data_IF_560153801829
#
_entry.id   IF_560153801829
#
_cell.length_a   1.000
_cell.length_b   1.000
_cell.length_c   1.000
_cell.angle_alpha   90.00
_cell.angle_beta   90.00
_cell.angle_gamma   90.00
#
_symmetry.space_group_name_H-M   'P 1'
#
loop_
_entity.id
_entity.type
_entity.pdbx_description
1 polymer ?
#
# COMPACT_ATOMS: atom_id res chain seq x y z
N UNK A 1 -27.48 18.09 -5.45
CA UNK A 1 -26.39 18.12 -4.17
C UNK A 1 -25.59 17.05 -4.74
N UNK A 2 -24.10 17.19 -4.20
CA UNK A 2 -22.77 16.57 -4.72
C UNK A 2 -23.52 15.74 -3.81
N UNK A 3 -23.43 14.09 -3.49
CA UNK A 3 -23.53 13.15 -2.24
C UNK A 3 -22.26 13.70 -1.68
N UNK A 4 -22.91 13.45 0.06
CA UNK A 4 -21.81 13.25 0.82
C UNK A 4 -20.84 12.30 0.64
N UNK A 5 -19.52 12.45 1.14
CA UNK A 5 -18.06 12.20 0.92
C UNK A 5 -17.49 11.80 2.05
N UNK A 6 -17.40 10.54 2.35
CA UNK A 6 -16.07 9.83 3.76
C UNK A 6 -14.56 9.09 3.38
N UNK A 7 -14.06 9.31 4.05
CA UNK A 7 -12.97 8.91 3.70
C UNK A 7 -12.29 7.80 4.79
N UNK A 8 -11.73 6.20 4.92
CA UNK A 8 -11.81 5.63 5.94
C UNK A 8 -10.40 5.02 5.84
N UNK A 9 -9.53 5.59 6.36
CA UNK A 9 -8.13 4.72 6.62
C UNK A 9 -8.43 3.21 7.23
N UNK A 10 -7.47 2.40 6.77
CA UNK A 10 -8.10 1.06 7.22
C UNK A 10 -6.62 0.22 7.97
N UNK A 11 -6.64 -0.42 9.03
CA UNK A 11 -5.34 -0.85 9.31
C UNK A 11 -6.20 -2.13 10.44
N UNK A 12 -5.02 -3.37 10.17
CA UNK A 12 -5.57 -4.61 10.83
C UNK A 12 -6.46 -4.28 11.95
N UNK A 13 -6.84 -3.65 13.47
CA UNK A 13 -7.16 -3.27 14.36
C UNK A 13 -8.06 -2.50 14.37
N UNK A 14 -7.88 -1.08 13.12
CA UNK A 14 -8.93 -0.08 13.55
C UNK A 14 -8.95 0.58 12.34
N UNK A 15 -10.16 1.67 12.41
CA UNK A 15 -10.63 2.47 11.39
C UNK A 15 -10.63 3.81 11.61
N UNK A 16 -10.03 4.62 10.74
CA UNK A 16 -9.84 5.83 11.38
C UNK A 16 -11.16 6.74 9.90
N UNK A 17 -12.13 7.12 10.14
CA UNK A 17 -13.15 7.63 9.10
C UNK A 17 -13.25 9.50 9.08
N UNK A 18 -12.76 10.07 8.15
CA UNK A 18 -12.76 11.38 7.88
C UNK A 18 -14.53 11.82 7.35
N UNK A 19 -15.01 12.51 8.15
CA UNK A 19 -16.85 12.80 7.72
C UNK A 19 -16.80 14.35 8.22
N UNK A 20 -17.27 14.80 6.88
CA UNK A 20 -17.95 16.75 7.35
C UNK A 20 -17.03 17.04 8.37
N UNK A 21 -15.83 17.04 8.29
CA UNK A 21 -14.57 17.61 8.93
C UNK A 21 -14.50 17.16 10.55
N UNK A 22 -14.61 16.24 10.70
CA UNK A 22 -14.17 15.60 12.17
C UNK A 22 -13.82 13.94 11.50
N UNK A 23 -13.37 13.21 12.81
CA UNK A 23 -12.13 12.48 12.33
C UNK A 23 -13.08 11.16 13.67
N UNK A 24 -13.36 10.20 13.29
CA UNK A 24 -13.74 9.19 14.43
C UNK A 24 -12.90 7.89 13.98
N UNK A 25 -12.63 6.96 15.11
CA UNK A 25 -11.76 5.98 15.27
C UNK A 25 -13.03 4.91 15.69
N UNK A 26 -13.25 3.80 15.17
CA UNK A 26 -13.78 2.38 15.28
C UNK A 26 -12.50 1.50 15.45
N UNK A 27 -13.18 0.58 15.89
CA UNK A 27 -12.71 -1.21 15.45
C UNK A 27 -12.91 -1.60 14.30
N UNK A 28 -12.02 -2.39 13.68
CA UNK A 28 -11.85 -3.43 12.58
C UNK A 28 -12.64 -4.34 12.76
N UNK A 29 -13.95 -4.30 12.98
CA UNK A 29 -14.57 -5.68 13.49
C UNK A 29 -16.01 -5.16 12.69
N UNK A 30 -16.83 -6.36 13.40
CA UNK A 30 -18.44 -5.96 12.77
C UNK A 30 -18.87 -4.77 13.85
N UNK A 31 -18.98 -4.41 15.46
CA UNK A 31 -19.03 -3.20 15.76
C UNK A 31 -19.03 -2.38 15.55
N UNK A 32 -17.58 -2.13 14.84
CA UNK A 32 -17.12 -0.98 14.42
C UNK A 32 -18.43 -0.32 13.18
N UNK A 33 -18.37 -1.51 12.07
CA UNK A 33 -19.02 -1.48 10.95
C UNK A 33 -20.21 -0.65 11.36
N UNK A 34 -21.04 -0.88 12.20
CA UNK A 34 -22.36 -0.59 12.57
C UNK A 34 -22.07 0.71 13.28
N UNK A 35 -21.18 1.04 13.88
CA UNK A 35 -21.16 2.52 14.27
C UNK A 35 -20.93 3.57 13.28
N UNK A 36 -20.20 2.67 12.05
CA UNK A 36 -20.28 4.04 10.67
C UNK A 36 -21.30 3.68 10.05
N UNK A 37 -22.23 2.91 10.13
CA UNK A 37 -23.29 2.55 9.59
C UNK A 37 -24.34 3.56 10.04
N UNK A 38 -24.14 4.13 11.54
CA UNK A 38 -25.22 5.18 12.23
C UNK A 38 -24.83 6.18 11.69
N UNK A 39 -23.43 6.81 11.23
CA UNK A 39 -22.68 8.26 10.84
C UNK A 39 -23.16 8.40 9.92
N UNK A 40 -23.03 7.55 8.81
CA UNK A 40 -22.91 7.47 7.40
C UNK A 40 -24.46 7.67 6.74
N UNK A 41 -24.78 8.73 6.07
CA UNK A 41 -26.20 8.48 5.48
C UNK A 41 -25.87 7.62 3.75
N UNK A 42 -26.99 7.08 3.83
CA UNK A 42 -27.16 6.11 2.99
C UNK A 42 -27.05 7.22 1.33
N UNK A 43 -26.16 6.00 0.59
CA UNK A 43 -26.07 7.09 -0.42
C UNK A 43 -24.38 8.04 -0.40
N UNK A 44 -23.77 7.67 0.58
CA UNK A 44 -22.62 8.54 0.50
C UNK A 44 -21.49 7.99 0.12
N UNK A 45 -20.81 8.60 -0.53
CA UNK A 45 -19.40 7.61 -1.27
C UNK A 45 -18.25 7.66 -0.31
N UNK A 46 -17.72 6.65 -0.13
CA UNK A 46 -16.87 5.64 0.81
C UNK A 46 -15.84 5.91 -0.23
N UNK A 47 -14.46 6.54 0.67
CA UNK A 47 -13.13 6.32 -0.16
C UNK A 47 -12.39 5.13 1.23
N UNK A 48 -11.81 4.11 0.79
CA UNK A 48 -11.47 3.21 1.24
C UNK A 48 -9.80 2.83 0.90
N UNK A 49 -9.05 2.89 1.38
CA UNK A 49 -7.25 2.36 1.20
C UNK A 49 -7.45 0.84 1.25
N UNK A 50 -6.61 0.52 0.32
CA UNK A 50 -6.28 -0.99 -0.21
C UNK A 50 -5.17 -1.52 1.00
N UNK A 51 -5.00 -0.89 2.00
CA UNK A 51 -3.79 -2.08 2.71
C UNK A 51 -3.59 -3.26 3.36
N UNK A 52 -3.00 -4.06 2.38
CA UNK A 52 -3.34 -5.28 2.41
C UNK A 52 -4.66 -6.21 2.43
N UNK A 53 -5.32 -7.09 3.29
CA UNK A 53 -6.36 -7.58 3.09
C UNK A 53 -7.66 -6.93 4.13
N UNK A 54 -6.89 -6.07 4.88
CA UNK A 54 -7.92 -5.71 6.27
C UNK A 54 -9.39 -5.01 6.00
N UNK A 55 -9.28 -4.48 4.89
CA UNK A 55 -10.37 -3.34 4.14
C UNK A 55 -11.03 -4.31 3.81
N UNK A 56 -11.20 -5.25 3.25
CA UNK A 56 -12.59 -6.33 1.82
C UNK A 56 -13.33 -6.35 2.80
N UNK A 57 -13.48 -6.47 4.42
CA UNK A 57 -14.70 -7.02 5.40
C UNK A 57 -15.64 -5.76 5.25
N UNK A 58 -15.31 -4.80 5.68
CA UNK A 58 -15.44 -3.46 5.55
C UNK A 58 -16.37 -3.05 4.23
N UNK A 59 -14.96 -3.34 3.38
CA UNK A 59 -15.36 -2.61 1.86
C UNK A 59 -17.37 -3.88 1.79
N UNK A 60 -17.31 -5.01 2.03
CA UNK A 60 -18.44 -5.88 1.43
C UNK A 60 -19.67 -5.42 2.52
N UNK A 61 -19.26 -5.34 3.42
CA UNK A 61 -20.75 -4.31 4.47
C UNK A 61 -21.02 -3.40 3.99
N UNK A 62 -20.01 -2.19 3.49
CA UNK A 62 -20.88 -0.70 3.04
C UNK A 62 -21.42 -1.18 1.52
N UNK A 63 -20.62 -1.79 0.70
CA UNK A 63 -21.47 -2.10 -0.79
C UNK A 63 -22.74 -1.68 -0.89
N UNK A 64 -23.37 -2.54 0.00
CA UNK A 64 -25.15 -2.57 -0.13
C UNK A 64 -25.82 -0.90 -0.16
N UNK A 65 -25.00 -0.07 0.40
CA UNK A 65 -25.69 0.94 1.05
C UNK A 65 -25.15 2.05 0.75
N UNK A 66 -23.91 2.10 0.42
CA UNK A 66 -22.85 2.96 -0.02
C UNK A 66 -22.34 3.31 -1.18
N UNK A 67 -21.80 4.24 -1.95
CA UNK A 67 -20.50 4.42 -3.15
C UNK A 67 -19.49 4.34 -2.62
N UNK A 68 -19.33 2.46 -2.18
CA UNK A 68 -17.16 2.14 -2.09
C UNK A 68 -16.56 2.08 -3.03
N UNK A 69 -15.29 3.00 -2.75
CA UNK A 69 -14.36 3.33 -4.07
C UNK A 69 -13.07 3.02 -3.11
N UNK A 70 -12.32 1.73 -3.68
CA UNK A 70 -11.07 1.20 -3.08
C UNK A 70 -9.94 2.19 -3.56
N UNK A 71 -9.07 2.45 -3.25
CA UNK A 71 -7.86 3.38 -3.66
C UNK A 71 -6.63 2.73 -3.48
N UNK A 72 -5.79 2.60 -4.28
CA UNK A 72 -4.87 2.16 -4.04
C UNK A 72 -3.70 2.92 -3.67
N UNK A 73 -3.07 2.59 -2.75
CA UNK A 73 -1.67 3.28 -1.43
C UNK A 73 -1.16 3.91 -2.37
N UNK A 74 -0.51 3.34 -3.52
CA UNK A 74 0.57 4.02 -4.80
C UNK A 74 -0.15 5.43 -4.96
N UNK A 75 -2.06 5.84 -5.26
CA UNK A 75 -2.57 6.78 -5.60
C UNK A 75 -2.42 7.68 -4.84
N UNK A 76 -2.72 7.41 -3.35
CA UNK A 76 -2.79 8.23 -2.23
C UNK A 76 -0.92 8.72 -2.17
N UNK A 77 -0.20 8.35 -2.07
CA UNK A 77 1.22 8.73 -2.42
C UNK A 77 1.19 9.56 -3.63
N UNK A 78 1.35 9.55 -4.72
CA UNK A 78 1.18 10.19 -5.59
C UNK A 78 0.12 11.76 -5.61
N UNK A 79 -0.84 11.22 -5.14
CA UNK A 79 -1.55 12.42 -4.26
C UNK A 79 -0.94 13.60 -3.10
N UNK A 80 -0.39 12.81 -2.46
CA UNK A 80 0.27 13.61 -1.21
C UNK A 80 1.86 14.37 -1.56
N UNK A 81 2.52 13.80 -2.99
CA UNK A 81 3.92 14.29 -3.51
C UNK A 81 3.16 15.85 -3.95
N UNK A 82 2.18 15.57 -5.20
CA UNK A 82 1.68 16.74 -5.93
C UNK A 82 0.69 17.58 -4.86
N UNK A 83 0.41 17.56 -4.15
CA UNK A 83 -0.03 19.12 -3.28
C UNK A 83 0.74 19.72 -1.77
N UNK A 84 2.12 19.22 -2.36
CA UNK A 84 3.28 20.22 -1.78
C UNK A 84 2.92 20.66 -0.34
N UNK A 85 2.53 20.20 0.78
CA UNK A 85 2.63 20.94 2.25
C UNK A 85 2.52 19.15 2.77
N UNK A 86 3.42 19.64 3.96
CA UNK A 86 2.99 19.16 5.41
C UNK A 86 1.94 19.33 6.18
N UNK A 87 0.80 19.10 5.44
CA UNK A 87 -0.85 19.41 6.07
C UNK A 87 -1.28 18.62 7.23
N UNK A 88 -1.66 18.71 8.08
CA UNK A 88 -1.83 17.56 9.14
C UNK A 88 -2.57 16.15 8.62
N UNK A 89 -1.82 15.36 9.03
CA UNK A 89 -1.73 14.29 9.94
C UNK A 89 -3.18 13.29 9.57
N UNK A 90 -4.25 13.25 8.34
CA UNK A 90 -4.92 11.66 8.41
C UNK A 90 -4.94 11.49 6.92
N UNK A 91 -4.27 10.35 6.79
CA UNK A 91 -4.88 9.81 5.33
C UNK A 91 -6.04 9.46 4.81
N UNK A 92 -7.11 9.26 6.07
CA UNK A 92 -9.02 9.46 5.65
C UNK A 92 -9.32 10.59 5.09
N UNK A 93 -8.81 11.43 5.52
CA UNK A 93 -9.21 13.23 4.75
C UNK A 93 -8.83 13.16 3.61
N UNK A 94 -7.31 12.53 3.21
CA UNK A 94 -7.07 12.77 1.69
C UNK A 94 -8.11 11.86 0.87
N UNK A 95 -8.32 10.62 1.33
CA UNK A 95 -8.87 9.59 1.22
C UNK A 95 -10.70 10.27 0.18
N UNK A 96 -11.05 11.23 1.47
CA UNK A 96 -12.48 11.96 0.91
C UNK A 96 -11.93 12.57 -0.01
N UNK A 97 -10.62 13.64 0.09
CA UNK A 97 -10.62 14.57 -1.31
C UNK A 97 -10.37 14.08 -2.59
N UNK A 98 -9.84 12.78 -2.70
CA UNK A 98 -9.53 11.68 -3.28
C UNK A 98 -10.91 11.74 -4.38
N UNK A 99 -12.14 10.88 -3.67
CA UNK A 99 -12.93 10.13 -4.07
C UNK A 99 -13.80 11.55 -4.45
N UNK A 100 -13.81 13.06 -4.23
CA UNK A 100 -14.32 14.22 -4.97
C UNK A 100 -13.50 14.51 -6.04
N UNK A 101 -12.42 13.83 -6.49
CA UNK A 101 -11.58 14.30 -7.44
C UNK A 101 -11.84 13.17 -8.60
N UNK A 102 -12.50 11.93 -8.10
CA UNK A 102 -12.32 11.12 -8.94
C UNK A 102 -13.14 10.38 -9.98
N UNK A 103 -14.33 11.78 -10.11
CA UNK A 103 -15.41 11.12 -11.41
C UNK A 103 -16.19 9.66 -10.44
N UNK A 104 -17.10 9.35 -11.77
CA UNK A 104 -17.82 7.96 -11.17
C UNK A 104 -16.54 6.84 -11.83
N UNK A 105 -15.59 6.82 -12.44
CA UNK A 105 -15.17 5.74 -12.87
C UNK A 105 -13.47 4.92 -12.77
N UNK A 106 -13.40 5.54 -11.10
CA UNK A 106 -12.86 4.43 -10.30
C UNK A 106 -13.39 3.78 -9.31
N UNK A 107 -14.38 2.06 -9.98
CA UNK A 107 -14.06 1.20 -8.71
C UNK A 107 -12.85 0.38 -9.08
N UNK A 108 -12.03 0.17 -8.46
CA UNK A 108 -11.14 -1.11 -8.16
C UNK A 108 -11.44 -2.37 -8.18
N UNK A 109 -12.10 -3.21 -9.70
CA UNK A 109 -12.44 -4.15 -9.52
C UNK A 109 -11.07 -5.37 -8.12
N UNK A 110 -12.06 -6.08 -7.34
CA UNK A 110 -10.70 -7.16 -6.84
C UNK A 110 -9.92 -8.17 -7.38
N UNK A 111 -10.61 -8.60 -8.38
CA UNK A 111 -9.66 -9.15 -9.64
C UNK A 111 -8.45 -8.32 -10.35
N UNK A 112 -8.88 -7.16 -10.33
CA UNK A 112 -7.62 -6.00 -10.73
C UNK A 112 -6.70 -5.83 -10.00
N UNK A 113 -6.86 -5.55 -8.46
CA UNK A 113 -6.05 -5.44 -7.22
C UNK A 113 -5.52 -7.03 -7.68
N UNK A 114 -5.78 -8.20 -7.34
CA UNK A 114 -5.20 -9.12 -7.39
C UNK A 114 -4.08 -9.59 -8.87
N UNK A 115 -4.42 -9.06 -9.85
CA UNK A 115 -3.63 -8.97 -11.01
C UNK A 115 -2.19 -7.96 -11.18
N UNK A 116 -2.75 -6.63 -10.57
CA UNK A 116 -1.93 -5.69 -9.80
C UNK A 116 -0.55 -6.19 -8.91
N UNK A 117 -1.12 -6.63 -8.10
CA UNK A 117 -0.03 -7.60 -7.25
C UNK A 117 0.57 -8.42 -7.42
N UNK A 118 -0.26 -9.67 -8.14
CA UNK A 118 1.09 -10.33 -8.92
C UNK A 118 1.74 -9.99 -10.27
N UNK A 119 1.58 -8.95 -10.56
CA UNK A 119 2.50 -8.47 -11.68
C UNK A 119 3.88 -7.94 -10.94
N UNK A 120 3.22 -7.04 -9.18
CA UNK A 120 4.31 -6.41 -8.86
C UNK A 120 5.48 -7.48 -8.33
N UNK A 121 4.58 -8.43 -7.58
CA UNK A 121 5.48 -9.57 -7.11
C UNK A 121 6.81 -10.16 -8.06
N UNK A 122 5.99 -10.69 -9.76
CA UNK A 122 6.63 -11.18 -10.50
C UNK A 122 7.91 -10.00 -10.63
N UNK A 123 7.81 -8.52 -11.06
CA UNK A 123 8.64 -7.22 -11.00
C UNK A 123 9.63 -7.69 -10.03
N UNK A 124 9.19 -7.96 -8.61
CA UNK A 124 10.29 -7.77 -7.47
C UNK A 124 11.07 -9.09 -7.46
N UNK A 125 10.27 -10.56 -7.92
CA UNK A 125 11.19 -11.13 -8.02
C UNK A 125 12.59 -11.02 -9.05
N UNK A 126 12.20 -10.54 -10.41
CA UNK A 126 13.20 -10.45 -10.94
C UNK A 126 14.30 -9.29 -10.83
N UNK A 127 13.47 -8.40 -10.35
CA UNK A 127 14.47 -6.85 -10.04
C UNK A 127 15.71 -7.64 -8.50
N UNK A 128 15.15 -8.64 -7.73
CA UNK A 128 15.65 -9.37 -6.80
C UNK A 128 16.83 -10.83 -7.26
N UNK A 129 16.39 -10.66 -8.34
CA UNK A 129 17.23 -12.62 -8.67
C UNK A 129 18.25 -11.42 -9.60
N UNK A 130 18.22 -10.48 -10.38
CA UNK A 130 18.75 -9.93 -11.30
C UNK A 130 19.90 -8.62 -10.66
N UNK A 131 19.54 -8.32 -9.26
CA UNK A 131 20.55 -8.12 -8.09
C UNK A 131 21.68 -9.00 -7.96
N UNK A 132 21.28 -10.27 -7.27
CA UNK A 132 21.79 -11.37 -7.10
C UNK A 132 22.88 -11.91 -7.94
N UNK A 133 22.62 -11.32 -9.24
CA UNK A 133 22.98 -12.00 -9.90
C UNK A 133 24.35 -10.68 -10.35
N UNK A 134 24.16 -9.82 -10.40
CA UNK A 134 25.09 -8.94 -10.82
C UNK A 134 26.40 -9.00 -9.29
N UNK A 135 25.79 -9.29 -8.65
CA UNK A 135 26.40 -9.60 -7.06
C UNK A 135 27.93 -10.30 -7.27
N UNK A 136 27.11 -11.93 -7.95
CA UNK A 136 27.62 -12.84 -8.20
C UNK A 136 28.75 -12.96 -9.05
N UNK A 137 28.09 -12.00 -10.39
CA UNK A 137 29.48 -11.75 -11.31
C UNK A 137 30.57 -10.37 -10.44
N UNK A 138 30.10 -9.73 -9.84
CA UNK A 138 30.94 -8.93 -9.17
C UNK A 138 32.24 -9.32 -8.38
N UNK A 139 31.44 -10.61 -7.88
CA UNK A 139 32.55 -11.53 -7.06
C UNK A 139 33.47 -12.33 -7.81
N UNK A 140 33.12 -12.54 -9.37
CA UNK A 140 34.15 -13.64 -10.41
C UNK A 140 33.41 -14.52 -10.30
N UNK A 141 32.30 -14.77 -10.22
CA UNK A 141 31.34 -16.33 -10.14
C UNK A 141 30.15 -15.84 -11.46
N UNK A 142 29.60 -17.48 -12.35
CA UNK A 142 29.23 -17.13 -13.26
C UNK A 142 27.60 -16.08 -12.87
N UNK A 143 27.40 -15.39 -14.02
CA UNK A 143 25.89 -15.53 -14.32
C UNK A 143 24.58 -16.27 -14.28
N UNK A 144 24.64 -17.10 -12.92
CA UNK A 144 23.57 -17.66 -13.14
C UNK A 144 23.45 -18.20 -11.45
N UNK A 145 21.97 -18.18 -11.17
CA UNK A 145 21.92 -18.34 -9.57
C UNK A 145 21.05 -19.70 -9.16
N UNK A 146 22.29 -20.37 -8.80
CA UNK A 146 22.21 -21.90 -8.74
C UNK A 146 22.52 -21.94 -7.49
N UNK A 147 21.78 -22.93 -6.59
CA UNK A 147 22.54 -23.68 -5.18
C UNK A 147 24.27 -23.81 -5.50
N UNK A 148 24.48 -24.88 -6.61
CA UNK A 148 25.80 -25.12 -6.73
C UNK A 148 26.48 -24.09 -6.22
N UNK A 149 26.44 -22.33 -7.14
CA UNK A 149 27.43 -21.38 -7.86
C UNK A 149 27.20 -20.87 -5.84
N UNK A 150 26.27 -20.79 -5.39
CA UNK A 150 26.00 -20.49 -4.21
C UNK A 150 27.04 -21.12 -2.86
N UNK A 151 27.12 -22.40 -3.15
CA UNK A 151 27.98 -23.31 -2.55
C UNK A 151 29.30 -22.82 -2.92
N UNK A 152 29.76 -22.41 -3.85
CA UNK A 152 30.75 -22.34 -4.65
C UNK A 152 31.43 -20.61 -4.11
N UNK A 153 30.66 -19.71 -3.84
CA UNK A 153 30.86 -18.77 -3.26
C UNK A 153 30.65 -19.02 -1.87
N UNK A 154 30.16 -19.92 -0.77
CA UNK A 154 30.03 -19.80 0.61
C UNK A 154 31.89 -20.76 0.71
N UNK A 155 32.09 -21.68 -0.31
CA UNK A 155 33.47 -22.38 0.02
C UNK A 155 35.00 -21.51 0.07
N UNK A 156 34.90 -20.43 -0.65
CA UNK A 156 35.69 -19.24 -0.18
C UNK A 156 36.98 -19.27 -1.27
N UNK A 157 36.75 -18.54 -2.09
CA UNK A 157 38.24 -18.27 -3.15
C UNK A 157 38.38 -17.28 -3.54
N UNK A 158 37.66 -16.42 -2.79
CA UNK A 158 37.56 -14.09 -3.38
C UNK A 158 38.52 -14.26 -2.24
N UNK A 159 39.67 -14.14 -2.68
CA UNK A 159 40.90 -13.08 -1.98
C UNK A 159 40.23 -11.41 -2.81
N UNK A 160 39.01 -10.80 -2.82
CA UNK A 160 38.68 -9.54 -2.64
C UNK A 160 38.99 -8.88 -1.52
N UNK A 161 39.75 -8.51 -1.10
CA UNK A 161 40.04 -7.47 -0.38
C UNK A 161 39.10 -6.67 -0.31
N UNK A 162 37.92 -6.69 0.35
CA UNK A 162 36.99 -5.38 0.36
C UNK A 162 37.79 -4.32 1.02
N UNK A 163 38.24 -3.18 0.92
CA UNK A 163 39.34 -2.51 1.69
C UNK A 163 38.42 -2.33 3.37
N UNK A 164 38.52 -2.47 4.13
CA UNK A 164 38.05 -2.05 5.19
C UNK A 164 38.19 -0.29 5.18
N UNK A 165 37.79 0.35 5.46
CA UNK A 165 37.53 1.87 5.34
C UNK A 165 37.83 1.79 6.42
N UNK A 166 38.72 1.72 7.40
CA UNK A 166 39.34 2.18 8.59
C UNK A 166 38.86 3.81 8.68
N UNK A 167 38.11 4.36 9.05
CA UNK A 167 38.32 6.16 9.82
C UNK A 167 39.14 5.93 10.85
N UNK A 168 40.70 6.31 10.33
CA UNK A 168 40.99 6.14 11.65
C UNK A 168 41.39 8.03 12.18
N UNK A 169 40.42 7.74 13.25
CA UNK A 169 40.52 8.66 14.34
C UNK A 169 41.27 9.74 14.79
N UNK A 170 41.09 10.77 13.94
CA UNK A 170 41.89 12.50 14.81
C UNK A 170 40.87 13.34 15.16
#
# INVERSE_FOLDING_TARGET
MEAPVAGIDVSKDKLIMYFQGKLYEFTNDRQGFEEIREILPKGCKVGIESTGVYHVNLAKYLMGEYDVRIINPFILKKFKDFRGKKSDKNDAKKLAEIVVSMGSGFVTSDARELTSQWDFVIRSIARVKNRLRRDLVLLGYRDSLSKKNLEEVLRGGDSIVLAEVSFGGA
#
